data_IF_988310547840
#
_entry.id   IF_988310547840
#
_cell.length_a   1.000
_cell.length_b   1.000
_cell.length_c   1.000
_cell.angle_alpha   90.00
_cell.angle_beta   90.00
_cell.angle_gamma   90.00
#
_symmetry.space_group_name_H-M   'P 1'
#
loop_
_entity.id
_entity.type
_entity.pdbx_description
1 polymer ?
#
# COMPACT_ATOMS: atom_id res chain seq x y z
N UNK A 1 -13.06 -8.44 24.86
CA UNK A 1 -11.42 -8.28 23.44
C UNK A 1 -10.41 -7.61 24.19
N UNK A 2 -9.46 -7.60 24.56
CA UNK A 2 -8.42 -7.23 25.59
C UNK A 2 -8.37 -5.85 24.66
N UNK A 3 -8.55 -4.48 25.77
CA UNK A 3 -8.34 -3.13 25.67
C UNK A 3 -6.72 -2.71 25.00
N UNK A 4 -5.72 -4.03 24.82
CA UNK A 4 -4.59 -3.79 24.53
C UNK A 4 -4.62 -4.41 22.98
N UNK A 5 -5.22 -4.87 22.09
CA UNK A 5 -5.73 -4.86 20.25
C UNK A 5 -5.86 -3.38 19.45
N UNK A 6 -6.70 -2.39 20.35
CA UNK A 6 -7.06 -1.58 20.06
C UNK A 6 -6.73 -0.25 20.34
N UNK A 7 -6.67 0.69 18.98
CA UNK A 7 -5.84 2.28 19.82
C UNK A 7 -6.76 3.08 19.32
N UNK A 8 -7.72 4.26 19.53
CA UNK A 8 -8.51 5.40 19.20
C UNK A 8 -7.51 6.39 19.53
N UNK A 9 -7.55 6.93 17.94
CA UNK A 9 -6.71 8.46 18.18
C UNK A 9 -7.91 9.57 18.72
N UNK A 10 -7.98 10.24 19.02
CA UNK A 10 -9.32 11.15 19.68
C UNK A 10 -8.60 12.65 18.50
N UNK A 11 -9.84 13.49 18.26
CA UNK A 11 -9.65 14.73 17.95
C UNK A 11 -9.46 15.46 18.62
N UNK A 12 -8.10 16.38 19.10
CA UNK A 12 -7.87 17.52 19.34
C UNK A 12 -8.46 18.89 19.27
N UNK A 13 -9.46 19.12 19.08
CA UNK A 13 -9.92 20.73 18.63
C UNK A 13 -9.11 21.84 18.67
N UNK A 14 -8.20 21.62 20.09
CA UNK A 14 -7.61 22.89 20.89
C UNK A 14 -6.06 23.02 20.65
N UNK A 15 -6.02 23.55 20.12
CA UNK A 15 -3.78 24.32 20.23
C UNK A 15 -3.01 24.89 18.87
N UNK A 16 -2.53 25.43 18.63
CA UNK A 16 -1.70 25.56 17.45
C UNK A 16 -1.30 24.69 16.97
N UNK A 17 -0.60 23.62 17.62
CA UNK A 17 -0.31 22.25 17.17
C UNK A 17 -0.87 21.12 17.46
N UNK A 18 -2.42 20.94 17.83
CA UNK A 18 -3.26 19.83 17.66
C UNK A 18 -2.60 19.04 16.57
N UNK A 19 -2.41 19.54 15.45
CA UNK A 19 -2.29 18.23 14.04
C UNK A 19 -1.05 17.75 14.26
N UNK A 20 -0.15 18.52 14.71
CA UNK A 20 1.61 17.73 15.16
C UNK A 20 0.99 16.34 16.10
N UNK A 21 0.50 17.05 17.13
CA UNK A 21 0.33 16.19 18.45
C UNK A 21 -0.63 15.09 18.12
N UNK A 22 -1.44 15.07 16.69
CA UNK A 22 -1.91 13.88 16.35
C UNK A 22 -1.54 13.05 15.59
N UNK A 23 -0.32 14.03 14.74
CA UNK A 23 0.42 13.13 13.60
C UNK A 23 1.68 12.31 14.62
N UNK A 24 1.93 12.49 15.81
CA UNK A 24 3.00 12.28 16.81
C UNK A 24 2.13 10.95 17.83
N UNK A 25 0.92 10.72 18.00
CA UNK A 25 -0.23 9.89 18.26
C UNK A 25 -0.28 8.55 17.26
N UNK A 26 -0.65 8.88 16.19
CA UNK A 26 -0.69 8.14 15.02
C UNK A 26 0.74 7.45 14.77
N UNK A 27 2.04 8.19 14.44
CA UNK A 27 3.37 7.54 14.16
C UNK A 27 3.30 6.26 15.55
N UNK A 28 3.40 7.12 16.74
CA UNK A 28 3.24 6.11 18.06
C UNK A 28 2.88 4.71 17.90
N UNK A 29 1.29 5.25 17.73
CA UNK A 29 0.39 3.45 17.20
C UNK A 29 0.63 3.05 16.41
N UNK A 30 1.19 3.29 15.30
CA UNK A 30 1.69 2.77 14.22
C UNK A 30 3.38 1.66 14.32
N UNK A 31 3.91 2.13 15.52
CA UNK A 31 5.33 2.09 15.76
C UNK A 31 4.46 0.93 16.86
N UNK A 32 3.82 1.19 17.80
CA UNK A 32 3.47 0.43 19.03
C UNK A 32 2.37 -1.07 18.32
N UNK A 33 2.11 -1.01 16.78
CA UNK A 33 2.11 -1.92 16.31
C UNK A 33 0.69 -2.81 16.30
N UNK A 34 0.16 -2.08 16.62
CA UNK A 34 -1.93 -2.20 17.30
C UNK A 34 -2.59 -2.72 16.18
N UNK A 35 -3.38 -3.48 16.13
CA UNK A 35 -3.78 -4.40 15.29
C UNK A 35 -4.81 -3.76 14.90
N UNK A 36 -5.69 -2.66 15.21
CA UNK A 36 -6.68 -2.11 15.26
C UNK A 36 -6.53 -0.65 15.06
N UNK A 37 -6.22 0.89 14.62
CA UNK A 37 -6.18 1.62 14.35
C UNK A 37 -7.22 2.59 14.18
N UNK A 38 -8.34 3.14 15.47
CA UNK A 38 -9.10 4.70 14.89
C UNK A 38 -9.19 5.71 14.65
N UNK A 39 -9.16 6.42 13.71
CA UNK A 39 -8.90 7.42 12.97
C UNK A 39 -10.07 8.71 13.83
N UNK A 40 -10.45 9.30 14.41
CA UNK A 40 -11.25 9.91 14.42
C UNK A 40 -11.23 11.30 13.81
N UNK A 41 -10.60 12.10 13.55
CA UNK A 41 -10.54 13.27 12.34
C UNK A 41 -10.43 12.91 11.01
N UNK A 42 -11.15 13.46 10.47
CA UNK A 42 -11.72 13.01 9.02
C UNK A 42 -11.36 13.38 7.88
N UNK A 43 -10.26 14.19 8.50
CA UNK A 43 -9.40 15.24 7.43
C UNK A 43 -7.92 14.20 7.10
N UNK A 44 -6.91 14.12 8.57
CA UNK A 44 -5.98 13.62 8.69
C UNK A 44 -5.98 11.73 8.07
N UNK A 45 -7.29 10.78 8.78
CA UNK A 45 -7.80 9.61 8.34
C UNK A 45 -7.85 9.79 6.65
N UNK A 46 -8.44 10.62 6.64
CA UNK A 46 -8.88 10.35 4.78
C UNK A 46 -7.53 10.54 4.38
N UNK A 47 -6.63 11.46 4.58
CA UNK A 47 -5.24 11.38 3.53
C UNK A 47 -4.31 10.38 3.70
N UNK A 48 -4.51 10.00 5.21
CA UNK A 48 -3.34 8.49 5.64
C UNK A 48 -4.51 7.23 4.68
N UNK A 49 -5.70 7.13 4.83
CA UNK A 49 -6.80 6.30 3.54
C UNK A 49 -6.41 6.37 2.77
N UNK A 50 -6.20 7.62 1.78
CA UNK A 50 -5.41 7.93 0.76
C UNK A 50 -4.20 7.66 0.18
N UNK A 51 -3.19 7.51 1.33
CA UNK A 51 -1.59 7.04 1.11
C UNK A 51 -1.88 5.73 0.95
N UNK A 52 -2.12 5.21 1.66
CA UNK A 52 -2.38 3.34 1.97
C UNK A 52 -3.23 2.84 0.38
N UNK A 53 -3.66 3.75 0.31
CA UNK A 53 -4.70 3.33 -1.39
C UNK A 53 -3.80 3.71 -2.57
N UNK A 54 -3.00 4.44 -2.57
CA UNK A 54 -2.17 5.40 -3.73
C UNK A 54 -0.69 4.09 -3.28
N UNK A 55 -0.28 3.70 -2.27
CA UNK A 55 0.88 2.42 -2.30
C UNK A 55 -0.14 1.22 -2.79
N UNK A 56 -0.85 0.81 -2.26
CA UNK A 56 -1.83 -0.27 -2.84
C UNK A 56 -2.01 -0.31 -4.18
N UNK A 57 -2.18 1.05 -4.66
CA UNK A 57 -2.48 1.06 -6.36
C UNK A 57 -1.39 0.76 -6.72
N UNK A 58 -0.18 1.43 -7.18
CA UNK A 58 1.18 1.26 -7.41
C UNK A 58 2.16 -0.44 -6.97
N UNK A 59 1.65 -1.21 -6.31
CA UNK A 59 1.95 -2.19 -6.20
C UNK A 59 0.78 -3.54 -6.83
N UNK A 60 0.00 -3.07 -6.70
CA UNK A 60 -1.29 -4.03 -7.84
C UNK A 60 -0.76 -3.36 -9.26
N UNK A 61 -0.66 -2.62 -9.81
CA UNK A 61 0.05 -2.26 -11.22
C UNK A 61 1.15 -2.70 -11.62
N UNK A 62 1.97 -2.45 -10.25
CA UNK A 62 4.06 -3.17 -10.64
C UNK A 62 3.07 -4.44 -11.05
N UNK A 63 2.59 -5.38 -9.92
CA UNK A 63 2.43 -6.57 -9.98
C UNK A 63 1.74 -7.52 -11.80
N UNK A 64 0.56 -6.58 -11.67
CA UNK A 64 0.08 -6.78 -12.99
C UNK A 64 0.65 -6.43 -14.31
N UNK A 65 1.31 -5.32 -14.44
CA UNK A 65 2.15 -5.14 -15.45
C UNK A 65 3.50 -6.11 -15.15
N UNK A 66 4.12 -6.35 -14.41
CA UNK A 66 5.16 -7.44 -14.73
C UNK A 66 4.80 -8.26 -14.91
N UNK A 67 3.46 -9.47 -14.41
CA UNK A 67 2.71 -10.51 -15.03
C UNK A 67 2.42 -10.51 -16.92
N UNK A 68 2.00 -9.13 -17.01
CA UNK A 68 1.79 -8.83 -18.22
C UNK A 68 3.04 -8.64 -19.12
N UNK A 69 4.25 -8.40 -18.84
CA UNK A 69 5.50 -8.20 -19.22
C UNK A 69 6.18 -9.70 -19.51
N UNK A 70 5.93 -10.59 -18.27
CA UNK A 70 5.90 -12.19 -18.62
C UNK A 70 5.55 -12.93 -19.35
N UNK A 71 4.12 -12.49 -19.67
CA UNK A 71 3.33 -13.57 -19.89
C UNK A 71 2.99 -13.29 -21.21
N UNK A 72 3.43 -12.15 -22.19
CA UNK A 72 3.23 -11.61 -23.14
C UNK A 72 4.21 -12.80 -24.59
N UNK A 73 5.35 -12.76 -24.44
CA UNK A 73 5.80 -13.75 -25.13
C UNK A 73 5.20 -14.98 -25.57
N UNK A 74 4.63 -15.56 -24.22
CA UNK A 74 3.45 -16.94 -24.70
C UNK A 74 2.67 -16.67 -25.48
N UNK A 75 2.06 -15.27 -24.92
CA UNK A 75 0.38 -14.73 -25.29
C UNK A 75 0.53 -14.33 -27.11
N UNK A 76 1.65 -13.29 -27.69
CA UNK A 76 1.46 -12.65 -28.50
C UNK A 76 2.70 -13.18 -29.37
N UNK A 77 2.58 -13.25 -30.86
CA UNK A 77 3.61 -13.31 -32.02
C UNK A 77 5.10 -12.76 -31.49
N UNK A 78 5.98 -12.86 -31.63
CA UNK A 78 7.20 -12.26 -31.35
C UNK A 78 7.40 -11.03 -31.92
N UNK A 79 6.87 -10.87 -33.11
CA UNK A 79 6.90 -9.26 -33.27
C UNK A 79 6.40 -8.26 -32.73
N UNK A 80 4.66 -8.26 -32.08
CA UNK A 80 4.17 -7.51 -31.25
C UNK A 80 4.61 -7.55 -29.83
N UNK A 81 5.54 -8.74 -29.42
CA UNK A 81 5.53 -9.32 -27.83
C UNK A 81 6.64 -8.10 -27.33
N UNK A 82 7.51 -7.74 -27.85
CA UNK A 82 8.28 -6.26 -27.79
C UNK A 82 7.89 -5.39 -27.43
N UNK A 83 6.61 -5.09 -28.00
CA UNK A 83 6.10 -4.17 -28.40
C UNK A 83 5.22 -3.32 -26.91
N UNK A 84 4.90 -4.64 -26.23
CA UNK A 84 4.03 -4.48 -25.39
C UNK A 84 4.74 -5.07 -23.95
N UNK A 85 5.86 -6.23 -24.20
CA UNK A 85 6.53 -6.33 -22.95
C UNK A 85 7.27 -5.29 -22.26
N UNK A 86 8.13 -4.42 -23.27
CA UNK A 86 9.05 -3.59 -22.72
C UNK A 86 8.47 -2.73 -22.13
N UNK A 87 7.45 -1.82 -22.80
CA UNK A 87 6.71 -0.77 -21.85
C UNK A 87 5.95 -1.57 -20.33
N UNK A 88 5.44 -2.67 -20.75
CA UNK A 88 4.95 -3.58 -19.46
C UNK A 88 6.07 -3.41 -18.40
N UNK A 89 7.02 -3.73 -18.96
CA UNK A 89 8.32 -3.88 -18.01
C UNK A 89 8.65 -2.71 -17.27
N UNK A 90 8.34 -1.40 -18.26
CA UNK A 90 9.32 -0.26 -17.68
C UNK A 90 8.56 0.20 -16.56
N UNK A 91 6.78 0.37 -16.96
CA UNK A 91 5.88 0.63 -16.16
C UNK A 91 5.91 -0.35 -14.43
N UNK A 92 6.34 -1.51 -14.52
CA UNK A 92 6.18 -2.93 -13.21
C UNK A 92 7.17 -2.21 -12.92
N UNK A 93 8.92 -2.00 -13.38
CA UNK A 93 9.85 -1.32 -12.65
C UNK A 93 9.44 0.02 -11.86
N UNK A 94 9.01 1.07 -12.63
CA UNK A 94 8.47 2.25 -12.25
C UNK A 94 7.62 1.86 -11.17
N UNK A 95 6.61 1.61 -10.88
CA UNK A 95 5.78 1.64 -9.88
C UNK A 95 6.40 0.65 -8.51
N UNK A 96 7.20 -0.64 -8.62
CA UNK A 96 7.95 -1.00 -7.94
C UNK A 96 9.00 -0.18 -7.14
N UNK A 97 9.72 0.64 -8.17
CA UNK A 97 10.82 1.51 -7.26
C UNK A 97 9.84 2.69 -6.84
N UNK A 98 9.17 3.26 -7.18
CA UNK A 98 8.27 4.29 -6.50
C UNK A 98 7.99 3.71 -4.78
N UNK A 99 7.30 2.49 -4.90
CA UNK A 99 6.26 1.68 -4.05
C UNK A 99 7.83 1.51 -2.94
N UNK A 100 9.01 1.10 -3.68
CA UNK A 100 10.36 1.04 -2.49
C UNK A 100 10.59 2.25 -1.53
N UNK A 101 10.74 3.54 -2.32
CA UNK A 101 11.03 4.17 -1.88
C UNK A 101 10.14 5.21 -1.16
N UNK A 102 8.33 4.73 -1.65
CA UNK A 102 7.98 5.81 -0.85
C UNK A 102 7.25 5.08 0.28
N UNK A 103 6.78 3.49 0.06
CA UNK A 103 6.32 2.37 1.33
C UNK A 103 7.04 1.58 1.68
N UNK A 104 7.68 0.95 1.20
CA UNK A 104 8.66 -0.14 1.88
C UNK A 104 9.02 0.48 3.38
N UNK A 105 9.71 1.22 3.59
CA UNK A 105 10.04 1.27 5.03
C UNK A 105 8.75 2.22 5.93
N UNK A 106 7.86 2.59 5.11
CA UNK A 106 6.21 3.56 5.65
C UNK A 106 5.98 2.35 6.86
N UNK A 107 5.33 2.77 8.35
CA UNK A 107 4.53 1.83 9.05
C UNK A 107 3.16 1.56 8.56
N UNK A 108 2.73 2.67 7.62
CA UNK A 108 1.26 2.57 7.48
C UNK A 108 1.43 1.54 5.85
N UNK A 109 2.32 1.14 5.55
CA UNK A 109 2.03 0.09 4.46
C UNK A 109 1.75 -1.32 5.02
N UNK A 110 1.69 -1.70 6.22
CA UNK A 110 1.07 -2.68 7.05
C UNK A 110 -0.17 -2.79 7.21
N UNK A 111 -0.85 -1.90 7.19
CA UNK A 111 -2.51 -1.01 7.58
C UNK A 111 -3.25 -1.15 6.47
N UNK A 112 -4.41 -1.66 6.44
CA UNK A 112 -5.78 -1.34 5.21
C UNK A 112 -6.93 -0.52 5.95
N UNK A 113 -7.26 0.20 5.08
CA UNK A 113 -8.55 0.72 5.75
C UNK A 113 -9.58 0.02 5.43
N UNK A 114 -10.48 -0.19 6.56
CA UNK A 114 -11.47 -1.00 6.76
C UNK A 114 -12.65 -0.28 6.79
N UNK A 115 -13.45 -0.37 6.01
CA UNK A 115 -14.65 0.36 5.66
C UNK A 115 -15.85 -0.59 6.00
N UNK A 116 -15.67 -1.35 6.28
CA UNK A 116 -16.66 -2.80 7.00
C UNK A 116 -17.94 -1.99 7.90
N UNK A 117 -18.36 -1.44 8.31
CA UNK A 117 -19.39 -1.17 9.10
C UNK A 117 -19.96 -2.05 10.46
N UNK A 118 -20.18 -3.57 9.59
CA UNK A 118 -20.60 -4.47 10.53
C UNK A 118 -19.53 -5.22 11.68
N UNK A 119 -18.33 -5.02 10.57
CA UNK A 119 -17.09 -5.32 11.74
C UNK A 119 -16.31 -4.15 12.62
N UNK A 120 -16.76 -3.20 12.39
CA UNK A 120 -16.47 -1.60 12.70
C UNK A 120 -17.61 -1.52 14.34
N UNK A 121 -18.64 -2.15 13.78
CA UNK A 121 -19.75 -1.75 15.16
C UNK A 121 -19.49 -3.02 16.00
N UNK A 122 -18.28 -3.70 16.28
CA UNK A 122 -17.82 -4.97 17.09
C UNK A 122 -17.24 -4.07 17.71
N UNK A 123 -16.22 -3.28 17.66
CA UNK A 123 -14.81 -2.46 18.13
C UNK A 123 -16.42 -1.30 19.44
N UNK A 124 -15.17 -0.96 20.26
CA UNK A 124 -16.25 -0.22 21.34
C UNK A 124 -16.01 0.79 20.78
N UNK A 125 -17.05 1.30 19.45
CA UNK A 125 -17.09 2.87 18.71
C UNK A 125 -18.59 3.94 20.10
N UNK A 126 -18.92 3.15 20.82
CA UNK A 126 -19.80 3.73 21.91
C UNK A 126 -18.90 4.68 22.59
N UNK A 127 -18.09 5.33 22.48
CA UNK A 127 -17.39 6.11 22.76
C UNK A 127 -16.71 7.35 22.10
N UNK A 128 -17.15 6.75 20.63
CA UNK A 128 -16.74 7.97 19.33
C UNK A 128 -17.93 9.10 18.65
N UNK A 129 -17.41 10.40 18.74
CA UNK A 129 -18.17 11.72 19.12
C UNK A 129 -18.29 11.87 17.54
N UNK A 130 -17.38 11.57 16.40
CA UNK A 130 -17.54 11.31 15.04
C UNK A 130 -18.12 10.45 14.15
N UNK A 131 -18.63 10.98 12.72
CA UNK A 131 -19.99 10.45 12.64
C UNK A 131 -19.47 9.64 11.37
N UNK A 132 -18.05 9.42 11.11
CA UNK A 132 -17.72 8.35 9.85
C UNK A 132 -15.73 8.17 10.55
N UNK A 133 -15.61 7.44 11.44
CA UNK A 133 -14.05 6.78 11.92
C UNK A 133 -13.29 6.44 10.54
N UNK A 134 -12.34 6.46 9.95
CA UNK A 134 -11.17 5.54 9.43
C UNK A 134 -10.71 4.45 10.03
N UNK A 135 -10.72 3.52 10.08
CA UNK A 135 -10.21 2.38 10.63
C UNK A 135 -8.93 1.85 10.14
N UNK A 136 -8.12 1.84 10.53
CA UNK A 136 -6.91 0.86 9.65
C UNK A 136 -6.85 -0.11 10.63
N UNK A 137 -6.69 -1.60 9.91
CA UNK A 137 -6.61 -3.04 10.36
C UNK A 137 -5.09 -3.24 10.02
N UNK A 138 -4.59 -3.71 10.88
CA UNK A 138 -2.97 -4.37 10.76
C UNK A 138 -3.21 -5.24 9.98
N UNK A 139 -2.71 -5.98 8.71
CA UNK A 139 -2.70 -6.88 7.73
C UNK A 139 -1.58 -7.23 7.69
N UNK A 140 -0.48 -8.63 8.03
CA UNK A 140 0.52 -9.50 7.06
C UNK A 140 0.99 -9.05 5.93
N UNK A 141 1.81 -8.62 5.80
CA UNK A 141 2.41 -8.30 4.04
C UNK A 141 3.35 -9.02 3.50
N UNK A 142 3.47 -10.01 4.02
CA UNK A 142 4.67 -10.61 4.29
C UNK A 142 4.63 -11.28 2.60
N UNK A 143 3.78 -11.88 1.84
CA UNK A 143 3.11 -12.42 0.59
C UNK A 143 2.91 -11.99 -0.02
N UNK A 144 2.24 -10.85 0.05
CA UNK A 144 2.22 -9.73 -0.69
C UNK A 144 3.40 -9.22 -1.58
N UNK A 145 4.80 -8.34 -0.33
CA UNK A 145 5.47 -8.18 -0.54
C UNK A 145 6.22 -9.05 -1.53
N UNK A 146 6.79 -10.52 -1.02
CA UNK A 146 7.45 -11.22 -1.64
C UNK A 146 7.04 -11.63 -2.75
N UNK A 147 5.65 -11.71 -3.52
CA UNK A 147 5.20 -11.73 -4.84
C UNK A 147 5.43 -10.73 -5.34
N UNK A 148 5.11 -9.16 -5.14
CA UNK A 148 5.67 -8.09 -5.83
C UNK A 148 7.73 -8.15 -6.11
N UNK A 149 8.14 -8.63 -5.30
CA UNK A 149 9.82 -8.76 -5.37
C UNK A 149 9.90 -9.74 -6.13
N UNK A 150 9.24 -10.94 -6.44
CA UNK A 150 9.98 -12.04 -7.26
C UNK A 150 8.91 -11.86 -8.39
N UNK A 151 8.14 -10.84 -8.63
CA UNK A 151 7.50 -10.29 -9.90
C UNK A 151 8.55 -9.63 -10.43
N UNK A 152 8.67 -8.46 -9.84
CA UNK A 152 9.55 -7.17 -10.17
C UNK A 152 10.69 -7.87 -10.66
N UNK A 153 11.64 -8.44 -9.80
CA UNK A 153 12.97 -9.27 -10.25
C UNK A 153 13.06 -10.09 -11.92
N UNK A 154 11.92 -10.94 -11.83
CA UNK A 154 11.52 -11.73 -12.77
C UNK A 154 11.36 -10.51 -14.23
N UNK A 155 10.75 -9.47 -14.27
CA UNK A 155 10.30 -8.91 -14.87
C UNK A 155 11.47 -7.96 -15.27
N UNK A 156 12.46 -7.77 -14.38
CA UNK A 156 13.55 -6.99 -14.63
C UNK A 156 14.75 -7.61 -15.38
N UNK A 157 15.10 -8.70 -14.94
CA UNK A 157 15.51 -10.10 -15.99
C UNK A 157 15.26 -10.16 -17.36
N UNK A 158 13.81 -10.51 -17.07
CA UNK A 158 13.52 -10.48 -18.93
C UNK A 158 13.67 -9.48 -19.57
N UNK A 159 13.17 -7.91 -19.02
CA UNK A 159 13.48 -6.76 -19.33
C UNK A 159 14.84 -6.81 -20.43
N UNK A 160 15.85 -7.03 -18.94
CA UNK A 160 17.43 -6.65 -19.63
C UNK A 160 18.26 -7.91 -20.53
N UNK A 161 17.47 -8.84 -20.25
CA UNK A 161 17.73 -9.81 -21.52
C UNK A 161 17.28 -9.34 -22.69
N UNK A 162 16.46 -9.10 -22.92
CA UNK A 162 15.79 -8.62 -24.21
C UNK A 162 16.35 -7.19 -24.74
N UNK A 163 17.01 -6.28 -24.10
CA UNK A 163 17.61 -5.02 -24.46
C UNK A 163 18.83 -5.63 -24.42
N UNK A 164 19.42 -6.31 -23.71
CA UNK A 164 21.01 -6.95 -24.44
C UNK A 164 20.69 -8.13 -25.76
N UNK A 165 19.43 -8.28 -26.06
CA UNK A 165 19.72 -9.27 -27.04
C UNK A 165 19.43 -8.20 -28.46
N UNK A 166 18.96 -6.85 -28.15
CA UNK A 166 18.74 -6.19 -29.06
C UNK A 166 19.84 -4.98 -29.34
N UNK A 167 21.23 -5.12 -28.10
CA UNK A 167 22.15 -4.97 -28.38
C UNK A 167 23.50 -5.38 -29.18
N UNK A 168 23.03 -7.03 -28.96
CA UNK A 168 23.73 -7.73 -29.78
C UNK A 168 24.15 -8.12 -31.21
N UNK A 169 22.69 -7.23 -31.47
CA UNK A 169 21.96 -7.49 -33.23
C UNK A 169 22.61 -6.21 -33.89
#
# INVERSE_FOLDING_TARGET
MAASECYIVHEIYNGENAQEQFEYELEQALEAQYRYIVIEPTRIGDETARWVAVGNCLHKTAVLAGAACLLTPLALPAEYSRYVALPAGALSLACATLYGISWQFDPCCKYQVEYDSQKLSRLPLHTLTSSSPVVLVRRDDVHRKRLHNTIALAALAYCAKKIYELYTV
#
